data_IF_646054219837
#
_entry.id   IF_646054219837
#
_cell.length_a   1.000
_cell.length_b   1.000
_cell.length_c   1.000
_cell.angle_alpha   90.00
_cell.angle_beta   90.00
_cell.angle_gamma   90.00
#
_symmetry.space_group_name_H-M   'P 1'
#
loop_
_entity.id
_entity.type
_entity.pdbx_description
1 polymer ?
#
# COMPACT_ATOMS: atom_id res chain seq x y z
N UNK A 1 -2.20 6.16 -15.47
CA UNK A 1 -0.98 7.58 -14.47
C UNK A 1 0.25 7.07 -14.96
N UNK A 2 1.47 8.05 -14.64
CA UNK A 2 2.65 7.86 -14.79
C UNK A 2 3.02 7.52 -13.57
N UNK A 3 3.33 6.43 -13.14
CA UNK A 3 3.47 5.77 -11.60
C UNK A 3 5.13 6.35 -11.35
N UNK A 4 5.90 5.70 -11.82
CA UNK A 4 7.36 6.46 -11.31
C UNK A 4 7.83 7.84 -11.17
N UNK A 5 7.16 8.71 -11.89
CA UNK A 5 7.13 9.74 -11.74
C UNK A 5 6.67 10.93 -10.38
N UNK A 6 5.23 9.66 -10.05
CA UNK A 6 4.43 9.96 -8.54
C UNK A 6 5.28 9.78 -7.87
N UNK A 7 6.47 8.91 -7.70
CA UNK A 7 7.54 8.24 -6.88
C UNK A 7 8.79 8.96 -6.74
N UNK A 8 9.39 10.05 -8.06
CA UNK A 8 9.79 10.67 -7.95
C UNK A 8 9.91 11.87 -7.54
N UNK A 9 8.47 12.09 -7.24
CA UNK A 9 7.87 13.76 -6.70
C UNK A 9 8.03 13.69 -5.61
N UNK A 10 7.73 12.31 -5.05
CA UNK A 10 7.46 11.86 -3.42
C UNK A 10 8.91 12.18 -2.91
N UNK A 11 10.04 11.64 -3.53
CA UNK A 11 11.31 11.81 -3.15
C UNK A 11 11.96 13.34 -3.02
N UNK A 12 11.54 13.77 -4.07
CA UNK A 12 11.60 15.04 -4.49
C UNK A 12 11.07 16.05 -3.23
N UNK A 13 9.64 15.94 -2.84
CA UNK A 13 9.17 16.59 -2.00
C UNK A 13 9.77 16.37 -0.60
N UNK A 14 10.16 14.94 -0.14
CA UNK A 14 11.04 14.86 0.90
C UNK A 14 12.20 15.58 0.57
N UNK A 15 13.17 14.97 -0.02
CA UNK A 15 14.42 16.19 0.25
C UNK A 15 14.65 17.52 0.23
N UNK A 16 13.59 18.11 -0.23
CA UNK A 16 13.90 19.34 -0.20
C UNK A 16 13.14 19.87 0.61
N UNK A 17 12.10 19.06 1.88
CA UNK A 17 11.30 19.74 3.28
C UNK A 17 12.84 19.86 4.19
N UNK A 18 12.49 21.06 4.89
CA UNK A 18 13.63 21.55 5.64
C UNK A 18 13.45 20.27 6.98
N UNK A 19 12.19 19.74 7.24
CA UNK A 19 12.07 18.79 8.66
C UNK A 19 12.14 17.58 7.93
N UNK A 20 12.35 16.96 6.99
CA UNK A 20 12.35 16.03 7.03
C UNK A 20 13.72 15.21 6.42
N UNK A 21 13.81 13.94 6.39
CA UNK A 21 15.44 13.14 6.09
C UNK A 21 14.60 11.62 5.41
N UNK A 22 15.29 11.94 4.12
CA UNK A 22 15.18 10.47 3.77
C UNK A 22 16.27 8.99 4.11
N UNK A 23 15.72 8.29 4.55
CA UNK A 23 16.38 7.09 4.87
C UNK A 23 16.55 6.09 3.72
N UNK A 24 15.69 5.55 2.76
CA UNK A 24 16.15 4.43 2.00
C UNK A 24 15.28 5.02 0.66
N UNK A 25 15.82 4.78 -0.35
CA UNK A 25 15.35 5.49 -1.57
C UNK A 25 15.97 3.89 -2.56
N UNK A 26 14.62 3.41 -2.99
CA UNK A 26 15.18 2.05 -4.17
C UNK A 26 14.22 2.08 -5.10
N UNK A 27 14.53 2.44 -6.36
CA UNK A 27 13.32 2.50 -7.60
C UNK A 27 13.85 1.29 -8.14
N UNK A 28 13.23 0.01 -8.61
CA UNK A 28 13.48 -1.38 -9.22
C UNK A 28 13.51 -0.75 -10.89
N UNK A 29 14.65 -1.13 -11.52
CA UNK A 29 14.02 -1.40 -13.03
C UNK A 29 12.42 -1.85 -13.72
N UNK A 30 11.53 -1.10 -14.39
CA UNK A 30 10.43 -1.82 -14.83
C UNK A 30 11.13 -2.88 -15.45
N UNK A 31 9.67 -3.92 -15.39
CA UNK A 31 9.54 -5.50 -16.69
C UNK A 31 9.73 -4.88 -17.55
N UNK A 32 10.82 -5.43 -18.63
CA UNK A 32 10.66 -5.17 -20.30
C UNK A 32 9.28 -6.06 -20.45
N UNK A 33 8.74 -5.93 -21.50
CA UNK A 33 7.19 -6.80 -22.15
C UNK A 33 7.61 -8.19 -22.30
N UNK A 34 9.08 -8.47 -22.69
CA UNK A 34 9.25 -10.12 -22.64
C UNK A 34 9.10 -10.73 -21.34
N UNK A 35 9.32 -9.82 -20.35
CA UNK A 35 9.70 -10.74 -18.98
C UNK A 35 7.82 -10.50 -18.27
N UNK A 36 7.32 -9.45 -18.41
CA UNK A 36 5.95 -9.41 -17.67
C UNK A 36 5.28 -10.49 -18.47
N UNK A 37 5.69 -10.63 -19.86
CA UNK A 37 4.57 -11.33 -20.77
C UNK A 37 4.70 -13.06 -20.24
N UNK A 38 6.21 -13.54 -19.58
CA UNK A 38 7.13 -14.75 -19.29
C UNK A 38 6.02 -14.71 -17.47
N UNK A 39 6.04 -14.23 -16.96
CA UNK A 39 5.28 -13.97 -15.59
C UNK A 39 3.82 -13.95 -15.76
N UNK A 40 3.50 -13.18 -16.38
CA UNK A 40 2.05 -13.39 -16.80
C UNK A 40 1.56 -14.93 -16.78
N UNK A 41 2.31 -15.60 -17.47
CA UNK A 41 1.88 -16.69 -18.31
C UNK A 41 2.47 -17.74 -17.38
N UNK A 42 3.52 -17.74 -16.07
CA UNK A 42 3.59 -18.28 -14.68
C UNK A 42 2.31 -18.03 -13.37
N UNK A 43 2.10 -16.88 -14.08
CA UNK A 43 0.83 -16.38 -12.71
C UNK A 43 -0.05 -17.28 -13.43
N UNK A 44 -0.51 -16.82 -14.74
CA UNK A 44 -1.65 -18.07 -15.20
C UNK A 44 -1.76 -19.55 -14.88
N UNK A 45 -0.45 -20.50 -15.39
CA UNK A 45 -0.28 -21.35 -14.99
C UNK A 45 -0.74 -22.05 -13.32
N UNK A 46 -0.10 -21.09 -12.31
CA UNK A 46 0.06 -21.04 -11.00
C UNK A 46 -1.32 -20.92 -10.82
N UNK A 47 -2.02 -19.59 -11.11
CA UNK A 47 -3.56 -19.29 -10.46
C UNK A 47 -4.37 -19.04 -11.41
N UNK A 48 -4.86 -19.96 -12.24
CA UNK A 48 -5.97 -20.12 -13.82
C UNK A 48 -6.48 -19.02 -13.76
N UNK A 49 -7.46 -18.33 -12.32
CA UNK A 49 -8.12 -17.67 -12.90
C UNK A 49 -7.93 -16.30 -12.97
N UNK A 50 -6.58 -15.63 -13.28
CA UNK A 50 -5.94 -14.53 -12.92
C UNK A 50 -6.17 -14.04 -14.83
N UNK A 51 -6.44 -15.01 -15.27
CA UNK A 51 -6.34 -14.69 -17.42
C UNK A 51 -7.97 -13.73 -17.15
N UNK A 52 -8.76 -13.90 -16.30
CA UNK A 52 -10.15 -13.18 -16.10
C UNK A 52 -10.16 -12.04 -16.00
N UNK A 53 -8.81 -11.62 -14.52
CA UNK A 53 -9.11 -10.44 -14.40
C UNK A 53 -8.30 -9.18 -15.09
N UNK A 54 -8.74 -8.18 -14.68
CA UNK A 54 -8.25 -6.94 -15.25
C UNK A 54 -7.31 -6.43 -14.63
N UNK A 55 -6.23 -6.50 -15.08
CA UNK A 55 -4.83 -6.34 -14.01
C UNK A 55 -3.93 -5.14 -14.94
N UNK A 56 -4.76 -4.03 -15.55
CA UNK A 56 -4.37 -3.46 -16.57
C UNK A 56 -3.01 -2.03 -15.63
N UNK A 57 -3.70 -1.57 -14.58
CA UNK A 57 -3.35 -0.75 -13.98
C UNK A 57 -2.20 -1.46 -13.34
N UNK A 58 -1.80 -2.71 -12.71
CA UNK A 58 -1.04 -3.20 -11.91
C UNK A 58 0.26 -3.39 -12.59
N UNK A 59 -0.39 -3.86 -14.18
CA UNK A 59 1.00 -4.44 -15.03
C UNK A 59 1.80 -3.29 -15.68
N UNK A 60 0.84 -2.29 -15.84
CA UNK A 60 1.32 -0.95 -16.14
C UNK A 60 2.47 -0.07 -15.45
N UNK A 61 2.02 -0.51 -13.58
CA UNK A 61 2.81 -0.06 -12.74
C UNK A 61 4.30 -0.85 -13.03
N UNK A 62 4.12 -2.58 -13.11
CA UNK A 62 5.25 -3.18 -12.55
C UNK A 62 6.15 -2.95 -14.03
N UNK A 63 5.78 -2.56 -15.23
CA UNK A 63 6.27 -1.91 -16.47
C UNK A 63 7.53 -0.69 -16.21
N UNK A 64 6.81 0.54 -15.75
CA UNK A 64 7.51 1.32 -15.14
C UNK A 64 8.06 1.34 -14.03
N UNK A 65 8.35 0.41 -13.04
CA UNK A 65 8.68 0.11 -11.92
C UNK A 65 8.79 -1.18 -10.79
N UNK A 66 9.80 -1.95 -11.29
CA UNK A 66 9.22 -3.62 -10.48
C UNK A 66 9.73 -3.26 -9.21
N UNK A 67 8.66 -3.04 -8.36
CA UNK A 67 8.81 -2.40 -6.56
C UNK A 67 9.80 -1.41 -6.82
N UNK A 68 9.45 -0.87 -5.24
CA UNK A 68 10.44 0.01 -4.91
C UNK A 68 10.25 0.30 -3.32
N UNK A 69 11.55 1.08 -2.54
CA UNK A 69 11.45 0.98 -1.04
C UNK A 69 11.66 2.37 -1.43
N UNK A 70 10.78 3.54 -0.24
CA UNK A 70 11.14 4.85 0.03
C UNK A 70 10.61 5.04 1.08
N UNK A 71 11.60 5.24 2.08
CA UNK A 71 11.59 5.56 3.60
C UNK A 71 11.69 6.57 4.44
N UNK A 72 10.91 7.36 5.57
CA UNK A 72 11.59 8.94 5.82
C UNK A 72 11.03 9.18 6.56
N UNK A 73 12.14 9.78 7.70
CA UNK A 73 12.00 10.66 8.88
C UNK A 73 11.66 11.81 9.30
N UNK A 74 11.50 12.42 10.61
CA UNK A 74 11.73 14.04 10.62
C UNK A 74 13.26 14.13 10.61
N UNK A 75 13.90 15.42 10.48
CA UNK A 75 15.20 15.16 10.30
C UNK A 75 16.20 15.15 11.42
N UNK A 76 17.21 13.86 11.57
CA UNK A 76 18.10 14.09 13.16
C UNK A 76 18.80 14.74 13.54
N UNK A 77 18.62 16.35 12.82
CA UNK A 77 19.43 17.41 13.04
C UNK A 77 18.95 17.92 14.05
N UNK A 78 17.60 17.85 14.03
CA UNK A 78 16.65 18.53 14.82
C UNK A 78 16.57 17.97 16.43
N UNK A 79 17.18 19.15 17.23
CA UNK A 79 16.87 18.90 18.91
C UNK A 79 15.32 18.63 19.45
N UNK A 80 15.06 18.03 20.21
CA UNK A 80 14.20 17.55 21.17
C UNK A 80 13.26 18.96 21.41
N UNK A 81 13.37 20.01 21.58
CA UNK A 81 12.33 21.10 21.80
C UNK A 81 11.98 21.35 20.31
N UNK A 82 12.63 21.57 19.37
CA UNK A 82 12.27 21.78 18.31
C UNK A 82 11.20 20.52 17.24
N UNK A 83 11.68 19.44 17.80
CA UNK A 83 10.70 18.52 17.52
C UNK A 83 9.65 18.26 17.88
N UNK A 84 9.17 18.91 19.02
CA UNK A 84 7.96 19.13 20.22
C UNK A 84 7.44 20.25 19.22
N UNK A 85 7.83 21.19 18.93
CA UNK A 85 7.64 22.58 18.29
C UNK A 85 6.96 22.08 16.66
N UNK A 86 7.19 21.07 16.20
CA UNK A 86 6.97 20.55 14.95
C UNK A 86 5.73 20.09 15.44
N UNK A 87 5.81 19.07 16.22
CA UNK A 87 4.34 18.47 16.85
C UNK A 87 3.38 18.90 16.88
N UNK A 88 3.75 20.16 17.58
CA UNK A 88 2.31 21.11 17.57
C UNK A 88 1.86 21.71 16.58
N UNK A 89 3.09 22.16 15.87
CA UNK A 89 2.80 23.21 14.64
C UNK A 89 1.96 21.97 13.74
N UNK A 90 1.91 20.93 13.44
CA UNK A 90 1.45 19.74 12.87
C UNK A 90 0.76 18.77 13.55
N UNK A 91 -0.48 19.49 13.97
CA UNK A 91 -1.33 18.67 15.06
C UNK A 91 -2.16 17.60 14.51
N UNK A 92 -2.19 17.48 12.70
CA UNK A 92 -2.88 16.32 12.22
C UNK A 92 -1.63 14.92 11.58
N UNK A 93 -0.57 15.44 12.49
CA UNK A 93 0.20 14.18 12.09
C UNK A 93 0.57 13.53 13.83
N UNK A 94 0.78 11.94 13.20
CA UNK A 94 1.30 11.30 14.24
C UNK A 94 2.51 11.09 13.90
N UNK A 95 3.42 12.11 14.96
CA UNK A 95 4.94 11.87 15.11
C UNK A 95 5.15 10.82 16.24
N UNK A 96 6.32 10.11 15.80
CA UNK A 96 6.32 8.94 16.69
C UNK A 96 6.88 8.77 18.10
N UNK A 97 6.72 7.87 18.83
CA UNK A 97 7.77 8.48 20.07
C UNK A 97 9.02 8.78 20.62
N UNK A 98 9.78 8.45 19.12
CA UNK A 98 11.46 8.54 19.29
C UNK A 98 11.59 9.12 17.59
N UNK A 99 11.82 9.86 17.37
CA UNK A 99 12.41 11.08 16.12
C UNK A 99 13.48 9.51 15.29
N UNK A 100 13.57 8.86 15.56
CA UNK A 100 14.92 7.89 14.79
C UNK A 100 13.80 7.22 13.99
N UNK A 101 12.33 6.70 14.13
CA UNK A 101 11.72 6.10 13.86
C UNK A 101 11.07 6.42 12.30
N UNK A 102 10.30 5.57 11.29
CA UNK A 102 10.10 6.28 10.00
C UNK A 102 8.82 6.67 10.21
N UNK A 103 8.10 7.67 9.92
CA UNK A 103 6.73 8.35 9.80
C UNK A 103 6.02 7.87 8.24
N UNK A 104 6.52 7.89 7.13
CA UNK A 104 6.52 7.47 5.99
C UNK A 104 7.42 6.14 5.37
N UNK A 105 6.78 5.70 4.57
CA UNK A 105 7.08 4.53 4.14
C UNK A 105 6.34 3.76 3.14
N UNK A 106 6.73 3.65 2.00
CA UNK A 106 6.40 2.88 0.86
C UNK A 106 7.37 2.00 0.44
N UNK A 107 6.90 0.53 0.30
CA UNK A 107 7.62 -0.55 -0.14
C UNK A 107 6.81 -1.53 -0.97
N UNK A 108 6.86 -0.88 -2.44
CA UNK A 108 6.22 -1.54 -3.23
C UNK A 108 6.93 -3.45 -3.77
N UNK A 109 6.63 -4.32 -3.31
CA UNK A 109 7.44 -5.57 -3.81
C UNK A 109 7.25 -5.83 -5.19
N UNK A 110 8.38 -6.27 -5.90
CA UNK A 110 8.46 -6.60 -6.58
C UNK A 110 7.53 -7.74 -7.14
N UNK A 111 7.12 -7.66 -8.61
CA UNK A 111 5.61 -8.59 -9.01
C UNK A 111 5.59 -9.96 -9.03
N UNK A 112 6.92 -10.94 -8.70
CA UNK A 112 7.47 -12.34 -8.62
C UNK A 112 6.80 -12.21 -6.84
N UNK A 113 7.23 -11.68 -6.24
CA UNK A 113 7.59 -11.75 -4.93
C UNK A 113 5.77 -11.42 -4.75
N UNK A 114 4.97 -10.72 -5.32
CA UNK A 114 3.56 -10.11 -5.09
C UNK A 114 2.82 -11.52 -5.42
N UNK A 115 2.96 -12.02 -6.73
CA UNK A 115 1.98 -12.93 -7.34
C UNK A 115 2.52 -14.38 -7.68
N UNK A 116 4.17 -14.65 -7.97
CA UNK A 116 4.53 -15.96 -7.71
C UNK A 116 4.73 -17.24 -6.71
N UNK A 117 5.46 -15.72 -6.12
CA UNK A 117 5.99 -16.59 -4.38
C UNK A 117 5.03 -16.61 -3.35
N UNK A 118 5.04 -17.80 -2.43
CA UNK A 118 4.61 -18.38 -1.76
C UNK A 118 4.37 -17.14 -0.32
N UNK A 119 3.43 -16.41 -0.42
CA UNK A 119 3.14 -15.21 0.61
C UNK A 119 2.39 -16.26 1.83
N UNK A 120 3.29 -16.70 2.68
CA UNK A 120 2.80 -17.76 3.84
C UNK A 120 2.56 -16.73 5.31
N UNK A 121 1.96 -15.59 5.19
CA UNK A 121 1.56 -14.83 6.01
C UNK A 121 0.47 -14.86 6.96
N UNK A 122 -0.58 -15.89 6.12
CA UNK A 122 -1.42 -16.56 7.34
C UNK A 122 -1.42 -18.08 7.86
N UNK A 123 -0.93 -17.86 9.21
CA UNK A 123 -0.81 -19.21 9.83
C UNK A 123 -2.38 -20.38 9.22
N UNK A 124 -2.21 -20.97 9.49
CA UNK A 124 -3.41 -22.26 8.81
C UNK A 124 -3.91 -22.56 10.52
N UNK A 125 -3.78 -21.96 11.71
CA UNK A 125 -3.92 -22.43 12.73
C UNK A 125 -5.55 -21.75 13.15
N UNK A 126 -6.41 -21.13 12.31
CA UNK A 126 -7.44 -20.76 12.32
C UNK A 126 -8.53 -21.71 11.49
N UNK A 127 -8.45 -22.96 12.01
CA UNK A 127 -9.29 -24.31 10.99
C UNK A 127 -10.38 -24.36 11.45
N UNK A 128 -11.55 -23.29 12.22
CA UNK A 128 -12.77 -22.92 12.19
C UNK A 128 -13.65 -23.10 11.26
N UNK A 129 -14.75 -23.61 11.41
CA UNK A 129 -16.12 -23.42 10.39
C UNK A 129 -16.02 -21.91 9.87
N UNK A 130 -15.33 -21.18 10.50
CA UNK A 130 -15.96 -19.27 10.16
C UNK A 130 -16.28 -18.99 8.76
N UNK A 131 -17.56 -18.67 8.20
CA UNK A 131 -17.63 -18.01 7.04
C UNK A 131 -17.06 -16.49 7.34
N UNK A 132 -16.38 -16.26 6.37
CA UNK A 132 -16.17 -14.67 6.32
C UNK A 132 -16.54 -14.11 5.10
N UNK A 133 -17.53 -12.99 5.25
CA UNK A 133 -17.78 -11.84 4.17
C UNK A 133 -16.81 -11.41 3.84
N UNK A 134 -16.59 -11.06 2.82
CA UNK A 134 -15.91 -10.20 1.69
C UNK A 134 -16.73 -9.42 0.76
N UNK A 135 -17.14 -8.13 1.14
CA UNK A 135 -18.38 -7.74 -0.24
C UNK A 135 -19.33 -8.12 -0.23
N UNK A 136 -19.92 -8.98 -1.26
CA UNK A 136 -21.03 -10.09 -1.54
C UNK A 136 -20.70 -11.21 -1.63
N UNK A 137 -19.28 -11.34 -1.64
CA UNK A 137 -19.01 -12.51 -1.23
C UNK A 137 -19.12 -13.34 -0.20
N UNK A 138 -19.03 -14.84 0.16
CA UNK A 138 -18.96 -15.86 1.50
C UNK A 138 -17.66 -16.74 1.24
N UNK A 139 -16.55 -16.40 1.64
CA UNK A 139 -15.37 -17.16 1.47
C UNK A 139 -15.52 -18.15 2.93
N UNK A 140 -15.52 -20.05 2.31
CA UNK A 140 -15.18 -20.69 3.79
C UNK A 140 -13.93 -21.09 4.38
N UNK A 141 -13.90 -20.60 5.48
CA UNK A 141 -12.39 -20.77 6.86
C UNK A 141 -11.44 -20.34 6.37
N UNK A 142 -10.54 -20.14 6.25
CA UNK A 142 -9.06 -19.81 5.34
C UNK A 142 -9.33 -19.58 3.91
N UNK A 143 -9.75 -20.04 3.70
CA UNK A 143 -10.17 -19.66 1.89
C UNK A 143 -9.64 -17.76 1.69
N UNK A 144 -9.90 -17.05 2.13
CA UNK A 144 -10.08 -15.43 2.16
C UNK A 144 -8.63 -15.33 2.05
N UNK A 145 -7.72 -15.55 2.83
CA UNK A 145 -6.27 -14.86 3.39
C UNK A 145 -5.62 -15.82 2.33
N UNK A 146 -6.21 -16.92 1.88
CA UNK A 146 -5.09 -17.19 0.60
C UNK A 146 -5.22 -16.81 -0.68
N UNK A 147 -6.31 -16.16 -0.59
CA UNK A 147 -6.16 -14.93 -2.07
C UNK A 147 -5.63 -13.51 -1.91
N UNK A 148 -4.98 -13.29 -0.89
CA UNK A 148 -4.70 -12.03 -0.35
C UNK A 148 -3.26 -11.73 -1.39
N UNK A 149 -2.88 -10.97 -1.74
CA UNK A 149 -1.58 -10.54 -2.38
C UNK A 149 -0.79 -9.26 -1.54
N UNK A 150 -0.23 -10.15 -1.05
CA UNK A 150 0.85 -8.86 -0.10
C UNK A 150 1.54 -7.81 -1.23
N UNK A 151 1.44 -6.25 -1.21
CA UNK A 151 2.39 -5.69 -2.18
C UNK A 151 2.43 -4.63 -1.92
N UNK A 152 2.35 -4.23 -0.58
CA UNK A 152 3.02 -2.71 -0.12
C UNK A 152 3.16 -2.81 1.76
N UNK A 153 4.37 -2.95 1.50
CA UNK A 153 5.16 -3.49 3.51
C UNK A 153 5.43 -2.15 3.86
N UNK A 154 4.77 -1.12 4.12
CA UNK A 154 4.77 -0.12 4.76
C UNK A 154 5.00 -0.01 6.24
N UNK A 155 4.81 -1.44 6.84
CA UNK A 155 4.73 -1.47 8.85
C UNK A 155 4.84 -2.94 9.07
N UNK A 156 5.40 -2.86 10.58
CA UNK A 156 5.77 -4.46 10.19
C UNK A 156 4.32 -5.37 11.16
N UNK A 157 3.38 -4.82 11.20
CA UNK A 157 1.79 -4.65 11.45
C UNK A 157 0.86 -4.84 10.38
N UNK A 158 1.13 -3.63 9.39
CA UNK A 158 0.34 -3.35 8.60
C UNK A 158 1.04 -3.34 7.38
N UNK A 159 -0.16 -4.01 6.03
CA UNK A 159 0.43 -3.34 5.04
C UNK A 159 -1.08 -3.71 3.92
N UNK A 160 -0.43 -3.30 2.95
CA UNK A 160 -1.74 -3.10 1.33
C UNK A 160 -1.63 -4.52 1.09
N UNK A 161 -2.79 -5.23 0.59
CA UNK A 161 -3.03 -6.58 -0.41
C UNK A 161 -3.61 -6.13 -1.10
N UNK A 162 -3.81 -6.83 -2.48
CA UNK A 162 -4.62 -7.01 -3.51
C UNK A 162 -5.59 -8.08 -3.17
N UNK A 163 -6.91 -7.96 -3.67
CA UNK A 163 -8.39 -8.81 -3.50
C UNK A 163 -8.80 -9.05 -4.85
N UNK A 164 -8.08 -10.11 -5.74
CA UNK A 164 -8.66 -10.34 -6.95
C UNK A 164 -10.04 -11.12 -6.67
N UNK A 165 -10.57 -10.74 -7.90
CA UNK A 165 -12.26 -10.58 -8.41
C UNK A 165 -12.62 -11.28 -9.05
N UNK A 166 -13.00 -12.67 -9.34
CA UNK A 166 -13.25 -13.74 -10.40
C UNK A 166 -14.21 -13.49 -11.23
N UNK A 167 -14.83 -12.06 -11.09
CA UNK A 167 -16.16 -11.34 -12.17
C UNK A 167 -15.42 -10.60 -13.21
N UNK A 168 -14.05 -11.20 -13.31
CA UNK A 168 -13.10 -10.11 -14.59
C UNK A 168 -13.22 -8.15 -13.82
N UNK A 169 -12.70 -8.34 -12.75
CA UNK A 169 -13.53 -6.85 -12.24
C UNK A 169 -11.54 -6.59 -12.29
N UNK A 170 -11.13 -5.30 -12.30
CA UNK A 170 -10.03 -5.04 -10.97
C UNK A 170 -9.97 -5.18 -9.80
N UNK A 171 -8.64 -5.57 -9.41
CA UNK A 171 -8.78 -6.43 -7.85
C UNK A 171 -8.79 -5.35 -7.32
N UNK A 172 -9.36 -5.30 -6.25
CA UNK A 172 -9.70 -4.60 -4.81
C UNK A 172 -8.20 -4.55 -4.43
N UNK A 173 -8.12 -3.26 -3.73
CA UNK A 173 -6.69 -3.38 -2.77
C UNK A 173 -7.49 -3.17 -1.23
N UNK A 174 -7.15 -3.30 -0.51
CA UNK A 174 -7.17 -3.16 1.48
C UNK A 174 -5.90 -3.38 2.00
N UNK A 175 -6.62 -2.99 3.19
CA UNK A 175 -5.48 -2.79 4.34
C UNK A 175 -5.61 -3.71 5.27
N UNK A 176 -4.70 -4.59 5.91
CA UNK A 176 -4.83 -5.47 6.61
C UNK A 176 -3.75 -5.13 7.61
N UNK A 177 -4.29 -5.03 8.94
CA UNK A 177 -3.76 -4.92 10.37
C UNK A 177 -3.41 -5.57 11.17
N UNK A 178 -2.75 -5.96 12.62
CA UNK A 178 -2.38 -6.62 13.62
C UNK A 178 -1.25 -7.85 12.70
N UNK A 179 -0.20 -7.52 12.16
CA UNK A 179 0.59 -8.83 11.55
C UNK A 179 -0.35 -9.57 10.74
N UNK A 180 -1.21 -8.31 9.86
CA UNK A 180 -1.61 -8.78 8.17
C UNK A 180 -2.86 -9.75 8.66
N UNK A 181 -3.35 -10.46 9.86
CA UNK A 181 -4.57 -10.94 10.18
C UNK A 181 -5.69 -10.09 9.93
N UNK A 182 -5.81 -9.10 10.44
CA UNK A 182 -6.73 -8.55 10.25
C UNK A 182 -7.63 -7.74 9.42
N UNK A 183 -8.67 -7.76 8.20
CA UNK A 183 -9.05 -7.72 7.19
C UNK A 183 -10.41 -7.17 7.17
N UNK A 184 -11.12 -7.02 8.08
CA UNK A 184 -12.30 -7.11 8.14
C UNK A 184 -12.74 -5.97 8.73
N UNK A 185 -11.55 -4.84 9.03
CA UNK A 185 -11.48 -3.85 9.70
C UNK A 185 -10.91 -2.82 8.35
N UNK A 186 -11.10 -3.01 7.00
CA UNK A 186 -10.49 -2.72 5.98
C UNK A 186 -11.74 -1.94 4.90
N UNK A 187 -11.19 -0.57 4.50
CA UNK A 187 -11.56 0.47 3.76
C UNK A 187 -11.15 -0.81 2.34
N UNK A 188 -11.98 -0.49 1.65
CA UNK A 188 -11.65 -0.66 0.02
C UNK A 188 -11.30 0.01 -0.97
N UNK A 189 -10.29 0.15 -1.94
CA UNK A 189 -10.21 0.58 -2.98
C UNK A 189 -9.59 -0.14 -4.28
N UNK A 190 -8.99 1.13 -5.01
CA UNK A 190 -8.63 0.21 -6.52
C UNK A 190 -7.37 0.75 -6.73
N UNK A 191 -6.13 0.04 -7.07
CA UNK A 191 -4.70 0.02 -7.26
C UNK A 191 -4.14 1.64 -7.53
N UNK A 192 -4.95 2.11 -8.73
CA UNK A 192 -4.52 3.45 -9.32
C UNK A 192 -5.01 4.61 -7.64
N UNK A 193 -6.40 4.33 -7.18
CA UNK A 193 -6.92 5.58 -6.35
C UNK A 193 -5.86 5.34 -5.12
N UNK A 194 -5.24 3.75 -4.33
CA UNK A 194 -4.10 3.73 -3.77
C UNK A 194 -3.35 4.75 -3.91
N UNK A 195 -2.44 4.28 -4.94
CA UNK A 195 -1.53 5.53 -5.87
C UNK A 195 -1.76 6.79 -5.42
N UNK A 196 -2.78 7.44 -5.88
CA UNK A 196 -3.07 8.63 -5.96
C UNK A 196 -2.88 8.52 -4.18
N UNK A 197 -3.70 8.32 -3.54
CA UNK A 197 -3.40 8.46 -2.11
C UNK A 197 -2.14 8.27 -1.55
N UNK A 198 -1.16 7.55 -2.01
CA UNK A 198 0.26 7.58 -1.77
C UNK A 198 0.93 8.92 -1.96
N UNK A 199 0.50 9.60 -3.50
CA UNK A 199 0.91 10.67 -4.21
C UNK A 199 0.60 11.62 -2.75
N UNK A 200 -0.56 11.84 -2.34
CA UNK A 200 -1.07 13.08 -1.56
C UNK A 200 -0.35 13.32 -0.26
N UNK A 201 -0.51 11.92 0.21
CA UNK A 201 0.28 11.41 1.72
C UNK A 201 1.42 11.29 1.73
N UNK A 202 2.32 11.12 0.58
CA UNK A 202 4.06 10.81 0.58
C UNK A 202 4.31 9.39 1.13
N UNK A 203 2.71 8.51 1.29
CA UNK A 203 3.05 7.12 2.00
C UNK A 203 3.48 7.14 3.07
N UNK A 204 3.12 8.53 4.27
CA UNK A 204 2.87 8.33 6.13
C UNK A 204 2.08 7.26 6.40
N UNK A 205 2.45 6.73 7.40
CA UNK A 205 2.34 5.39 7.37
C UNK A 205 0.65 5.28 8.73
N UNK A 206 0.54 6.51 9.31
CA UNK A 206 -0.69 6.73 9.67
C UNK A 206 -1.43 7.24 9.19
N UNK A 207 -1.74 7.80 8.24
CA UNK A 207 -2.66 8.19 7.36
C UNK A 207 -3.27 7.31 6.81
N UNK A 208 -2.67 5.82 6.63
CA UNK A 208 -3.24 4.23 5.96
C UNK A 208 -4.02 4.12 6.76
N UNK A 209 -3.77 3.85 8.12
CA UNK A 209 -4.77 3.23 8.82
C UNK A 209 -5.70 4.45 9.26
N UNK A 210 -5.53 5.85 9.41
CA UNK A 210 -6.84 6.91 9.40
C UNK A 210 -7.59 6.42 8.78
N UNK A 211 -7.51 6.16 7.41
CA UNK A 211 -8.19 6.06 5.83
C UNK A 211 -8.69 4.50 5.72
N UNK A 212 -8.29 3.57 5.69
CA UNK A 212 -8.60 2.32 5.51
C UNK A 212 -8.40 1.35 6.86
N UNK A 213 -8.02 1.85 7.77
CA UNK A 213 -8.34 0.91 8.82
C UNK A 213 -10.06 1.58 9.58
N UNK A 214 -11.13 0.53 9.31
CA UNK A 214 -12.59 0.96 9.57
C UNK A 214 -13.17 -0.12 9.69
N UNK A 215 -13.94 -0.26 10.89
CA UNK A 215 -14.50 -1.67 11.29
C UNK A 215 -15.71 -1.79 9.94
N UNK A 216 -16.23 -2.71 9.73
CA UNK A 216 -16.85 -3.14 8.61
C UNK A 216 -16.48 -2.32 6.94
N UNK A 217 -15.42 -1.86 6.98
CA UNK A 217 -15.07 -1.13 6.28
C UNK A 217 -15.06 -1.63 4.62
N UNK A 218 -15.10 -3.08 4.65
CA UNK A 218 -15.05 -4.13 3.55
C UNK A 218 -16.32 -4.11 2.89
N UNK A 219 -17.46 -3.59 3.77
CA UNK A 219 -18.55 -3.54 3.03
C UNK A 219 -19.40 -2.38 3.01
N UNK A 220 -18.22 -1.22 2.87
CA UNK A 220 -18.75 0.07 2.04
C UNK A 220 -18.24 0.19 0.36
N UNK A 221 -19.05 0.73 0.18
CA UNK A 221 -18.52 0.91 -1.56
C UNK A 221 -16.76 1.53 -1.15
N UNK A 222 -16.03 0.88 -2.39
CA UNK A 222 -14.76 1.15 -2.73
C UNK A 222 -14.54 3.02 -2.33
N UNK A 223 -13.55 2.89 -1.76
CA UNK A 223 -12.73 4.66 -1.91
C UNK A 223 -12.62 5.15 -3.27
N UNK A 224 -12.44 5.86 -4.00
CA UNK A 224 -12.10 6.77 -5.55
C UNK A 224 -11.16 7.87 -4.91
N UNK A 225 -10.18 7.59 -5.42
CA UNK A 225 -8.96 8.94 -5.12
C UNK A 225 -8.79 9.19 -6.49
N UNK A 226 -9.15 10.40 -6.96
CA UNK A 226 -9.12 10.86 -8.45
C UNK A 226 -8.28 12.33 -8.37
N UNK A 227 -7.74 12.75 -7.27
CA UNK A 227 -7.41 13.69 -7.13
C UNK A 227 -5.80 13.72 -7.34
N UNK A 228 -4.82 14.67 -8.17
CA UNK A 228 -3.33 14.97 -7.85
C UNK A 228 -2.99 15.74 -6.66
N UNK A 229 -1.97 15.77 -6.12
CA UNK A 229 -1.37 16.79 -5.35
C UNK A 229 -2.09 17.89 -4.79
N UNK A 230 -2.26 18.38 -3.78
CA UNK A 230 -3.18 19.49 -3.69
C UNK A 230 -4.49 19.31 -2.81
N UNK A 231 -4.55 18.58 -1.81
CA UNK A 231 -6.11 18.50 -1.60
C UNK A 231 -6.18 18.53 -0.48
N UNK A 232 -7.59 18.10 0.06
CA UNK A 232 -7.77 18.18 1.79
C UNK A 232 -7.09 17.48 2.90
N UNK A 233 -7.06 16.05 1.91
CA UNK A 233 -6.18 14.51 2.90
C UNK A 233 -4.61 15.46 2.45
N UNK A 234 -4.10 16.40 1.63
CA UNK A 234 -2.93 16.78 2.05
C UNK A 234 -2.20 16.60 3.66
N UNK A 235 -1.09 16.16 4.10
CA UNK A 235 -1.06 17.04 5.28
C UNK A 235 -0.37 18.18 5.60
N UNK A 236 -0.41 18.82 6.52
CA UNK A 236 -0.38 20.04 6.83
C UNK A 236 1.02 20.13 6.21
N UNK A 237 2.21 19.58 7.07
CA UNK A 237 3.47 19.28 6.66
C UNK A 237 3.89 19.43 5.49
N UNK A 238 2.88 19.16 4.21
CA UNK A 238 3.35 19.60 2.77
C UNK A 238 2.95 20.68 2.31
N UNK A 239 1.70 21.08 3.07
CA UNK A 239 0.90 22.32 2.82
C UNK A 239 1.70 23.22 2.54
N UNK A 240 1.94 24.76 1.61
CA UNK A 240 2.31 25.37 0.81
C UNK A 240 2.19 26.74 1.64
#
# INVERSE_FOLDING_TARGET
MKYLSIFEKIKEDIIKHPYLELIECQFNSGLSEVELENLKTELYQCVGYFQSIDMKAIYKFYRECNGLTLSWRIASHLNEKEYLELKEKFPDLTFPYTRDLEIGKIKILPFEEVFLYEQNYFDTSNSGDHFTQFNEYIYEGNSFGKMLFIFDLFSETCCMSFVPDEDNKEPKVIFLSDYYIVWDNSRITFFDSYINFLAVTRGLIESRKEIFDHFRGDTKKPIIYKKKYGTDLEPSLFKK
#
